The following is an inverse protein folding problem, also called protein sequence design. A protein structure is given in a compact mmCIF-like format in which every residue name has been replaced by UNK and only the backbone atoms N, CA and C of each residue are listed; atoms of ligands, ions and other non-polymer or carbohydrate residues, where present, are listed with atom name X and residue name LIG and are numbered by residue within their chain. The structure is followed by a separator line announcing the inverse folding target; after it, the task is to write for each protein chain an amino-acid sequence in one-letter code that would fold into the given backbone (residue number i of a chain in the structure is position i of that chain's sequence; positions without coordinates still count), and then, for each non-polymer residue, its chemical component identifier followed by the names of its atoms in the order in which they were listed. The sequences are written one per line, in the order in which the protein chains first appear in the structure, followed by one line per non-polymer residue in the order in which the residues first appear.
data_IF_852028070548
#
_entry.id   IF_852028070548
#
_cell.length_a   1.000
_cell.length_b   1.000
_cell.length_c   1.000
_cell.angle_alpha   90.00
_cell.angle_beta   90.00
_cell.angle_gamma   90.00
#
_symmetry.space_group_name_H-M   'P 1'
#
loop_
_entity.id
_entity.type
_entity.pdbx_description
1 polymer ?
#
# COMPACT_ATOMS: atom_id res chain seq x y z
N UNK A 1 17.25 4.27 -3.79
CA UNK A 1 17.12 4.26 -2.30
C UNK A 1 15.48 4.00 -2.27
N UNK A 2 15.85 2.96 -0.72
CA UNK A 2 14.61 2.23 -0.14
C UNK A 2 13.65 3.41 0.72
N UNK A 3 12.61 3.65 0.21
CA UNK A 3 11.73 4.34 1.19
C UNK A 3 10.70 3.49 2.18
N UNK A 4 11.04 2.13 1.81
CA UNK A 4 9.97 1.43 2.75
C UNK A 4 10.19 0.73 3.78
N UNK A 5 11.71 0.52 3.68
CA UNK A 5 12.00 0.71 5.76
C UNK A 5 12.73 1.97 6.05
N UNK A 6 12.67 1.95 7.25
CA UNK A 6 12.74 3.20 8.07
C UNK A 6 12.60 2.87 9.40
N UNK A 7 13.52 1.63 9.81
CA UNK A 7 14.12 1.27 11.09
C UNK A 7 15.30 1.96 11.60
N UNK A 8 15.59 2.60 13.11
CA UNK A 8 16.30 3.04 13.71
C UNK A 8 17.60 2.12 14.25
N UNK A 9 17.10 0.95 14.17
CA UNK A 9 18.38 -0.18 14.34
C UNK A 9 19.13 -0.10 12.96
N UNK A 10 18.66 0.50 11.58
CA UNK A 10 19.65 0.35 10.87
C UNK A 10 21.18 1.57 11.02
N UNK A 11 22.23 1.12 10.71
CA UNK A 11 23.34 2.08 10.74
C UNK A 11 23.33 3.33 10.18
N UNK A 12 23.28 4.31 10.38
CA UNK A 12 23.50 5.45 10.21
C UNK A 12 24.21 6.07 8.82
N UNK A 13 25.76 5.37 8.80
CA UNK A 13 26.05 5.42 7.36
C UNK A 13 25.19 4.50 6.31
N UNK A 14 24.89 3.45 6.61
CA UNK A 14 24.14 2.55 5.56
C UNK A 14 23.07 3.30 5.20
N UNK A 15 22.23 3.69 5.94
CA UNK A 15 20.68 4.87 5.99
C UNK A 15 21.01 5.96 5.20
N UNK A 16 22.23 6.75 5.18
CA UNK A 16 22.65 7.47 4.55
C UNK A 16 22.89 7.23 2.88
N UNK A 17 23.61 5.63 2.63
CA UNK A 17 24.04 5.89 1.61
C UNK A 17 22.65 4.87 0.71
N UNK A 18 21.71 4.22 1.28
CA UNK A 18 20.79 3.37 0.88
C UNK A 18 19.25 3.63 1.18
N UNK A 19 19.27 4.34 2.00
CA UNK A 19 17.24 4.60 2.47
C UNK A 19 17.17 6.17 2.07
N UNK A 20 16.31 6.27 1.55
CA UNK A 20 15.44 7.86 1.70
C UNK A 20 14.36 7.99 2.72
N UNK A 21 13.77 8.82 2.84
CA UNK A 21 12.71 9.65 3.53
C UNK A 21 11.67 10.29 2.62
N UNK A 22 10.27 10.01 2.88
CA UNK A 22 9.49 10.63 2.96
C UNK A 22 8.77 11.85 3.86
N UNK A 23 8.94 12.81 4.08
CA UNK A 23 8.30 13.85 4.62
C UNK A 23 7.40 14.92 3.99
N UNK A 24 6.29 14.92 4.66
CA UNK A 24 5.14 15.22 4.49
C UNK A 24 5.13 16.63 4.74
N UNK A 25 5.17 17.71 3.86
CA UNK A 25 5.30 19.40 3.10
C UNK A 25 3.63 20.33 3.77
N UNK A 26 2.51 19.67 3.77
CA UNK A 26 1.44 20.07 3.84
C UNK A 26 0.07 19.50 3.74
N UNK A 27 -1.26 20.11 4.35
CA UNK A 27 -2.73 20.00 3.69
C UNK A 27 -2.98 21.16 2.80
N UNK A 28 -2.81 20.30 1.60
CA UNK A 28 -3.43 21.47 0.25
C UNK A 28 -4.79 21.63 0.43
N UNK A 29 -5.69 20.45 1.08
CA UNK A 29 -7.50 20.39 1.16
C UNK A 29 -7.49 19.75 2.40
N UNK A 30 -8.75 20.43 3.57
CA UNK A 30 -9.76 19.86 4.37
C UNK A 30 -10.88 19.93 4.22
N UNK A 31 -11.65 18.70 3.46
CA UNK A 31 -13.33 19.22 3.83
C UNK A 31 -14.18 18.42 4.28
N UNK A 32 -14.50 18.73 5.70
CA UNK A 32 -15.69 17.70 6.02
C UNK A 32 -17.09 17.57 5.26
N UNK A 33 -18.02 16.23 5.60
CA UNK A 33 -19.11 16.56 5.06
C UNK A 33 -19.44 14.81 4.45
N UNK A 34 -20.72 14.32 4.04
CA UNK A 34 -20.88 13.00 2.99
C UNK A 34 -19.79 12.49 2.70
N UNK A 35 -18.94 12.54 1.85
CA UNK A 35 -17.92 12.62 1.32
C UNK A 35 -16.99 13.45 2.49
N UNK A 36 -15.57 13.16 3.44
CA UNK A 36 -14.74 13.68 3.67
C UNK A 36 -13.59 13.82 2.84
N UNK A 37 -12.85 15.34 2.34
CA UNK A 37 -11.30 14.96 1.35
C UNK A 37 -10.24 15.36 2.50
N UNK A 38 -9.09 14.91 2.06
CA UNK A 38 -8.02 14.93 2.48
C UNK A 38 -7.27 15.49 1.41
N UNK A 39 -6.43 16.26 0.99
CA UNK A 39 -5.24 16.06 -0.04
C UNK A 39 -4.01 16.58 0.70
N UNK A 40 -3.24 16.29 0.74
CA UNK A 40 -1.73 16.03 1.40
C UNK A 40 -0.48 15.83 0.19
N UNK A 41 0.38 16.58 0.67
CA UNK A 41 1.94 17.10 -0.32
C UNK A 41 2.67 16.36 0.86
N UNK A 42 3.89 15.45 0.14
CA UNK A 42 5.17 15.14 0.24
C UNK A 42 6.41 15.24 -0.71
N UNK A 43 7.38 15.73 0.25
CA UNK A 43 8.99 14.55 -0.77
C UNK A 43 9.42 13.68 -0.48
N UNK A 44 9.84 13.12 -1.86
CA UNK A 44 10.59 12.09 -1.34
C UNK A 44 12.07 12.31 -1.46
N UNK A 45 12.64 12.30 -0.33
CA UNK A 45 14.50 12.53 0.09
C UNK A 45 15.43 11.82 -0.15
N UNK A 46 16.19 12.03 -0.56
CA UNK A 46 17.58 10.65 -0.94
C UNK A 46 18.52 11.30 0.61
N UNK A 47 19.20 9.88 0.94
CA UNK A 47 20.13 9.94 2.31
C UNK A 47 19.93 10.41 3.50
N UNK A 48 18.52 9.55 3.49
CA UNK A 48 18.02 9.65 5.18
C UNK A 48 17.14 10.66 5.31
N UNK A 49 16.78 11.74 4.21
CA UNK A 49 16.05 12.94 4.26
C UNK A 49 17.00 13.79 4.40
N UNK A 50 18.42 13.86 4.00
CA UNK A 50 19.28 14.77 3.83
C UNK A 50 19.61 15.41 2.78
N UNK A 51 19.35 14.62 1.64
CA UNK A 51 19.41 14.85 0.28
C UNK A 51 18.88 15.78 -0.39
N UNK A 52 19.12 16.00 -1.52
CA UNK A 52 17.42 16.24 -2.52
C UNK A 52 16.09 15.28 -2.81
N UNK A 53 15.48 16.31 -2.60
CA UNK A 53 14.29 16.04 -3.27
C UNK A 53 14.27 14.67 -4.70
N UNK A 54 14.00 13.47 -5.07
CA UNK A 54 13.63 13.19 -6.25
C UNK A 54 12.42 12.93 -6.80
N UNK A 55 11.16 12.89 -6.20
CA UNK A 55 10.06 13.08 -6.18
C UNK A 55 8.88 14.01 -5.57
N UNK A 56 7.66 14.43 -6.12
CA UNK A 56 7.00 14.80 -4.78
C UNK A 56 5.67 14.22 -5.18
N UNK A 57 5.47 14.28 -4.18
CA UNK A 57 3.94 13.56 -4.05
C UNK A 57 2.78 14.31 -3.85
N UNK A 58 1.41 13.94 -4.67
CA UNK A 58 0.29 14.53 -3.85
C UNK A 58 -0.46 13.28 -3.83
N UNK A 59 -1.03 12.97 -2.69
CA UNK A 59 -2.11 12.10 -2.19
C UNK A 59 -3.31 12.97 -1.78
N UNK A 60 -4.43 12.39 -3.04
CA UNK A 60 -5.85 12.56 -2.14
C UNK A 60 -6.03 11.30 -1.18
N UNK A 61 -6.89 11.71 -0.41
CA UNK A 61 -8.13 11.00 0.54
C UNK A 61 -9.50 11.31 0.59
N UNK A 62 -10.20 10.25 0.17
CA UNK A 62 -11.84 10.33 0.60
C UNK A 62 -12.21 9.90 0.88
N UNK A 63 -12.86 9.93 1.84
CA UNK A 63 -13.58 9.19 3.22
C UNK A 63 -14.95 8.83 2.72
N UNK A 64 -15.16 7.75 3.18
CA UNK A 64 -17.00 7.52 2.67
C UNK A 64 -17.58 6.34 3.47
N UNK A 65 -18.82 5.96 3.92
CA UNK A 65 -19.53 5.14 4.72
C UNK A 65 -20.94 5.14 4.63
N UNK A 66 -21.35 3.65 4.82
CA UNK A 66 -22.75 3.65 5.16
C UNK A 66 -23.09 2.20 5.87
N UNK A 67 -23.85 2.49 7.22
CA UNK A 67 -23.85 1.28 8.19
C UNK A 67 -22.79 1.08 8.80
N UNK A 68 -22.30 -0.03 8.51
CA UNK A 68 -21.39 -0.79 9.16
C UNK A 68 -19.61 -0.97 8.03
N UNK A 69 -20.20 -0.45 6.98
CA UNK A 69 -19.10 0.10 5.66
C UNK A 69 -18.55 1.23 5.94
N UNK A 70 -16.98 1.35 5.63
CA UNK A 70 -16.40 2.46 5.89
C UNK A 70 -15.41 2.75 4.38
N UNK A 71 -15.11 3.36 3.58
CA UNK A 71 -14.29 3.58 2.71
C UNK A 71 -13.19 4.52 2.43
N UNK A 72 -12.23 4.17 2.15
CA UNK A 72 -11.35 5.17 2.09
C UNK A 72 -10.66 5.41 0.51
N UNK A 73 -10.81 5.71 -0.44
CA UNK A 73 -10.23 5.72 -1.72
C UNK A 73 -8.75 7.02 -1.49
N UNK A 74 -7.74 6.10 -1.79
CA UNK A 74 -6.56 7.16 -2.27
C UNK A 74 -6.26 7.52 -3.53
N UNK A 75 -5.87 8.43 -3.75
CA UNK A 75 -5.38 8.60 -5.11
C UNK A 75 -3.92 9.45 -4.75
N UNK A 76 -2.45 8.79 -5.19
CA UNK A 76 -1.49 9.03 -5.04
C UNK A 76 -0.68 9.56 -6.29
N UNK A 77 0.21 10.61 -6.61
CA UNK A 77 0.67 11.12 -7.89
C UNK A 77 1.75 11.22 -7.59
N UNK A 78 2.72 10.96 -8.45
CA UNK A 78 4.18 10.97 -8.23
C UNK A 78 4.78 11.68 -9.11
N UNK A 79 5.44 13.02 -8.74
CA UNK A 79 6.38 13.67 -10.34
C UNK A 79 7.71 13.37 -10.09
N UNK A 80 8.24 13.23 -10.67
CA UNK A 80 10.17 12.83 -10.80
C UNK A 80 10.32 14.87 -10.84
N UNK A 81 11.38 15.04 -9.78
CA UNK A 81 11.98 16.00 -9.76
C UNK A 81 13.83 16.16 -10.28
N UNK A 82 14.03 15.25 -10.54
CA UNK A 82 15.42 14.60 -11.19
C UNK A 82 15.39 14.20 -12.62
N UNK A 83 16.49 14.53 -13.36
CA UNK A 83 16.45 14.09 -14.78
C UNK A 83 15.81 13.05 -14.91
N UNK A 84 16.04 11.60 -14.12
CA UNK A 84 15.43 10.62 -14.41
C UNK A 84 15.33 9.70 -12.55
N UNK A 85 14.09 9.50 -12.38
CA UNK A 85 14.04 8.20 -11.37
C UNK A 85 13.61 7.14 -12.09
N UNK A 86 14.60 6.11 -11.58
CA UNK A 86 14.43 4.87 -12.06
C UNK A 86 13.79 4.12 -10.30
N UNK A 87 12.19 3.41 -10.45
CA UNK A 87 11.63 2.58 -9.62
C UNK A 87 12.39 1.25 -9.72
N UNK A 88 12.93 0.72 -9.75
CA UNK A 88 13.17 -1.16 -10.07
C UNK A 88 12.29 -1.87 -9.23
N UNK A 89 12.00 -2.96 -10.38
CA UNK A 89 11.04 -3.96 -9.26
C UNK A 89 11.85 -4.62 -8.58
N UNK A 90 10.77 -4.32 -6.60
CA UNK A 90 11.08 -5.05 -5.76
C UNK A 90 10.08 -5.40 -5.21
N UNK A 91 10.12 -6.40 -4.03
CA UNK A 91 9.29 -6.82 -3.37
C UNK A 91 8.44 -6.16 -2.70
N UNK A 92 9.37 -5.35 -1.96
CA UNK A 92 8.58 -4.40 -0.61
C UNK A 92 8.05 -3.02 -1.68
N UNK A 93 7.14 -2.26 -1.74
CA UNK A 93 6.11 -1.09 -2.44
C UNK A 93 4.31 -1.91 -2.57
N UNK A 94 4.00 -0.79 -3.05
CA UNK A 94 3.95 0.82 -3.40
C UNK A 94 2.91 1.04 -1.88
N UNK A 95 1.99 0.17 -1.59
CA UNK A 95 0.92 0.66 -0.55
C UNK A 95 0.31 -0.50 0.00
N UNK A 96 0.98 -0.30 1.37
CA UNK A 96 0.61 -1.15 2.35
C UNK A 96 -0.06 -1.22 4.00
N UNK A 97 -0.84 -1.76 4.35
CA UNK A 97 -1.43 -1.81 5.89
C UNK A 97 -0.69 -2.88 6.22
N UNK A 98 -0.18 -2.10 7.70
CA UNK A 98 0.12 -3.26 9.18
C UNK A 98 -1.15 -3.67 9.65
N UNK A 99 -1.58 -5.09 9.71
CA UNK A 99 -2.94 -5.52 10.09
C UNK A 99 -2.82 -5.62 11.75
N UNK A 100 -3.96 -5.50 12.79
CA UNK A 100 -3.75 -6.28 14.07
C UNK A 100 -3.81 -7.57 14.53
N UNK A 101 -2.94 -7.87 14.77
CA UNK A 101 -2.55 -9.24 15.62
C UNK A 101 -3.56 -10.56 14.96
N UNK A 102 -4.89 -10.09 15.99
CA UNK A 102 -5.52 -10.69 15.34
C UNK A 102 -6.41 -11.32 13.96
N UNK A 103 -6.08 -10.41 13.32
CA UNK A 103 -6.22 -10.45 11.74
C UNK A 103 -5.39 -11.10 10.88
N UNK A 104 -3.40 -11.58 11.71
CA UNK A 104 -2.66 -12.33 11.11
C UNK A 104 -3.29 -13.51 11.01
N UNK A 105 -2.56 -13.95 10.00
CA UNK A 105 -2.99 -15.70 9.67
C UNK A 105 -2.50 -16.69 10.73
N UNK A 106 -3.11 -17.81 10.97
CA UNK A 106 -2.57 -18.70 11.93
C UNK A 106 -0.74 -19.13 11.22
N UNK A 107 0.04 -19.14 11.67
CA UNK A 107 1.23 -19.92 11.21
C UNK A 107 1.85 -21.06 11.94
N UNK A 108 2.18 -22.30 11.45
CA UNK A 108 3.13 -22.99 12.54
C UNK A 108 4.61 -22.76 12.26
N UNK A 109 4.96 -21.38 11.78
CA UNK A 109 6.63 -20.72 12.01
C UNK A 109 6.66 -19.90 13.09
N UNK A 110 7.59 -20.03 13.97
CA UNK A 110 8.11 -19.23 14.96
C UNK A 110 7.71 -17.58 14.75
N UNK A 111 7.70 -17.12 15.33
CA UNK A 111 7.88 -15.54 15.46
C UNK A 111 9.09 -15.10 15.25
N UNK A 112 9.27 -14.18 14.67
CA UNK A 112 10.86 -13.28 15.00
C UNK A 112 10.37 -12.33 14.68
N UNK A 113 10.85 -11.75 16.58
CA UNK A 113 11.01 -10.26 16.73
C UNK A 113 12.35 -9.26 17.06
N UNK A 114 12.03 -8.30 16.28
CA UNK A 114 13.36 -7.24 15.56
C UNK A 114 13.55 -6.87 17.12
N UNK A 115 14.26 -6.24 17.89
CA UNK A 115 14.21 -5.25 18.82
C UNK A 115 15.11 -3.83 18.15
N UNK A 116 14.86 -2.51 19.08
CA UNK A 116 15.42 -1.48 18.71
C UNK A 116 16.73 -1.56 18.17
N UNK A 117 17.78 -2.63 18.46
CA UNK A 117 19.01 -2.62 17.60
C UNK A 117 19.22 -3.54 16.26
N UNK A 118 18.01 -4.09 15.94
CA UNK A 118 17.84 -5.05 14.55
C UNK A 118 18.12 -6.16 15.26
N UNK A 119 18.64 -6.38 16.29
CA UNK A 119 18.73 -8.22 16.73
C UNK A 119 17.52 -8.70 16.69
N UNK A 120 17.57 -9.97 15.80
CA UNK A 120 16.58 -10.83 16.46
C UNK A 120 16.11 -11.94 16.91
N UNK A 121 15.13 -12.09 17.29
CA UNK A 121 14.98 -12.96 18.92
C UNK A 121 13.60 -14.20 18.09
N UNK A 122 14.06 -14.92 18.02
CA UNK A 122 13.25 -16.04 17.43
C UNK A 122 12.55 -16.57 18.87
N UNK A 123 11.52 -17.04 18.93
CA UNK A 123 10.02 -17.58 19.79
C UNK A 123 10.23 -19.45 19.55
N UNK A 124 10.80 -19.84 20.72
CA UNK A 124 10.33 -21.40 20.25
C UNK A 124 8.84 -22.08 20.14
N UNK A 125 7.83 -21.35 20.48
CA UNK A 125 6.31 -21.28 20.12
C UNK A 125 5.94 -20.46 19.14
N UNK A 126 4.92 -21.15 18.50
CA UNK A 126 4.01 -21.12 17.64
C UNK A 126 2.78 -20.51 18.87
N UNK A 127 2.54 -18.96 18.68
CA UNK A 127 1.41 -18.81 19.12
C UNK A 127 0.52 -18.35 18.27
N UNK A 128 -0.43 -18.90 18.36
CA UNK A 128 -1.66 -19.22 17.05
C UNK A 128 -2.95 -18.59 17.94
N UNK A 129 -3.15 -18.17 19.23
CA UNK A 129 -4.02 -17.99 20.40
C UNK A 129 -4.60 -16.38 19.33
N UNK A 130 -5.58 -16.73 19.84
CA UNK A 130 -6.60 -15.17 19.01
C UNK A 130 -6.16 -15.14 17.41
N UNK A 131 -5.52 -15.35 16.82
CA UNK A 131 -4.92 -15.03 15.41
C UNK A 131 -5.97 -16.02 14.26
N UNK A 132 -6.68 -15.02 13.72
CA UNK A 132 -7.93 -15.65 12.96
C UNK A 132 -7.80 -15.36 11.37
N UNK A 133 -7.26 -14.26 10.93
CA UNK A 133 -7.42 -13.78 9.82
C UNK A 133 -6.85 -14.56 8.11
N UNK A 134 -7.98 -14.44 7.56
CA UNK A 134 -7.58 -15.43 6.53
C UNK A 134 -7.80 -14.56 5.01
N UNK A 135 -6.88 -14.54 4.47
CA UNK A 135 -7.01 -14.33 3.18
C UNK A 135 -7.64 -14.75 1.73
N UNK A 136 -8.31 -14.04 1.11
CA UNK A 136 -9.12 -14.47 -0.19
C UNK A 136 -8.84 -13.60 -1.10
N UNK A 137 -8.36 -13.53 -2.46
CA UNK A 137 -8.37 -12.80 -3.56
C UNK A 137 -9.61 -12.74 -4.86
N UNK A 138 -9.46 -11.75 -5.68
CA UNK A 138 -10.42 -11.65 -6.22
C UNK A 138 -10.33 -12.97 -7.30
N UNK A 139 -9.18 -13.66 -7.30
CA UNK A 139 -9.21 -14.96 -8.30
C UNK A 139 -9.26 -16.36 -7.41
N UNK A 140 -10.16 -16.38 -6.06
CA UNK A 140 -10.69 -17.29 -5.51
C UNK A 140 -9.34 -18.00 -4.84
N UNK A 141 -8.35 -17.67 -4.70
CA UNK A 141 -7.45 -17.47 -4.01
C UNK A 141 -7.42 -17.53 -2.51
N UNK A 142 -7.13 -18.41 -1.58
CA UNK A 142 -7.21 -18.41 0.15
C UNK A 142 -6.12 -18.45 1.08
N UNK A 143 -6.15 -17.71 1.78
CA UNK A 143 -4.28 -18.11 3.03
C UNK A 143 -3.67 -17.36 2.17
N UNK A 144 -2.34 -18.09 2.70
CA UNK A 144 -0.78 -17.56 2.30
C UNK A 144 -0.43 -17.62 0.88
N UNK A 145 -1.25 -18.92 0.00
CA UNK A 145 -1.20 -18.67 -1.06
C UNK A 145 -1.32 -17.15 -1.96
N UNK A 146 -1.98 -16.68 -1.73
CA UNK A 146 -2.07 -15.33 -2.20
C UNK A 146 -0.96 -14.35 -2.39
N UNK A 147 0.01 -14.81 -1.78
CA UNK A 147 1.60 -14.18 -1.92
C UNK A 147 1.88 -14.44 -3.36
N UNK A 148 2.32 -12.97 -4.09
CA UNK A 148 2.86 -13.29 -5.38
C UNK A 148 1.91 -13.69 -7.03
N UNK A 149 0.88 -13.66 -6.09
CA UNK A 149 -0.46 -13.49 -7.52
C UNK A 149 -1.33 -12.39 -7.77
N UNK A 150 -1.93 -12.22 -8.91
CA UNK A 150 -2.38 -10.88 -9.47
C UNK A 150 -3.48 -11.09 -8.71
N UNK A 151 -4.35 -9.97 -9.17
CA UNK A 151 -5.65 -9.51 -8.31
C UNK A 151 -6.67 -8.36 -8.50
N UNK A 152 -7.93 -8.10 -8.66
CA UNK A 152 -8.27 -6.72 -8.65
C UNK A 152 -8.48 -6.47 -7.51
N UNK A 153 -8.85 -7.16 -6.58
CA UNK A 153 -9.01 -6.94 -4.43
C UNK A 153 -8.63 -8.07 -4.12
N UNK A 154 -8.12 -7.89 -2.66
CA UNK A 154 -7.92 -9.02 -1.86
C UNK A 154 -8.61 -8.15 -0.72
N UNK A 155 -8.95 -9.78 0.14
CA UNK A 155 -10.06 -9.55 1.44
C UNK A 155 -9.29 -10.30 2.70
N UNK A 156 -9.18 -9.43 3.70
CA UNK A 156 -8.51 -10.42 4.63
C UNK A 156 -9.83 -9.79 6.01
N UNK A 157 -10.48 -11.24 6.45
CA UNK A 157 -10.78 -11.34 7.48
C UNK A 157 -10.91 -11.90 8.14
N UNK A 158 -11.68 -11.71 9.56
CA UNK A 158 -11.18 -12.41 10.94
C UNK A 158 -12.12 -11.97 11.70
N UNK A 159 -11.65 -11.85 13.02
CA UNK A 159 -12.36 -11.48 14.55
C UNK A 159 -11.17 -10.20 14.95
N UNK A 160 -11.74 -9.32 15.23
CA UNK A 160 -11.10 -8.31 16.34
C UNK A 160 -12.09 -7.97 17.75
N UNK A 161 -11.43 -8.77 18.83
CA UNK A 161 -12.78 -9.02 19.92
C UNK A 161 -13.63 -10.13 19.60
N UNK A 162 -14.87 -9.49 19.82
CA UNK A 162 -16.25 -10.57 19.78
C UNK A 162 -16.94 -9.87 18.24
N UNK A 163 -16.15 -9.12 17.46
CA UNK A 163 -17.01 -8.60 16.31
C UNK A 163 -16.14 -9.74 14.94
N UNK A 164 -16.87 -9.77 13.91
CA UNK A 164 -16.30 -10.01 12.47
C UNK A 164 -15.87 -8.36 12.16
N UNK A 165 -14.63 -8.62 11.31
CA UNK A 165 -14.20 -7.95 10.64
C UNK A 165 -13.28 -8.12 9.22
N UNK A 166 -13.89 -7.94 8.23
CA UNK A 166 -13.03 -7.35 6.46
C UNK A 166 -12.70 -6.33 6.69
N UNK A 167 -11.63 -6.51 6.09
CA UNK A 167 -10.59 -5.14 5.67
C UNK A 167 -10.19 -5.55 4.05
N UNK A 168 -10.94 -4.80 3.05
CA UNK A 168 -9.99 -5.13 1.39
C UNK A 168 -9.45 -3.99 0.98
N UNK A 169 -8.59 -4.37 0.06
CA UNK A 169 -8.12 -3.58 -0.53
C UNK A 169 -8.22 -3.49 -2.27
N UNK A 170 -8.74 -2.33 -2.81
CA UNK A 170 -9.27 -3.05 -4.10
C UNK A 170 -8.05 -2.01 -5.05
N UNK A 171 -7.35 -2.64 -6.67
CA UNK A 171 -6.69 -1.76 -7.45
C UNK A 171 -7.66 -1.01 -8.28
N UNK A 172 -7.19 0.02 -9.24
CA UNK A 172 -7.88 0.59 -10.20
C UNK A 172 -7.32 -0.11 -11.06
N UNK A 173 -8.26 -0.05 -12.33
CA UNK A 173 -8.15 -0.68 -13.90
C UNK A 173 -7.23 0.75 -14.32
N UNK A 174 -7.00 1.94 -13.82
CA UNK A 174 -5.78 2.80 -14.83
C UNK A 174 -4.43 2.50 -13.73
N UNK A 175 -4.56 1.66 -12.87
CA UNK A 175 -3.23 2.12 -12.52
C UNK A 175 -2.09 0.94 -13.54
N UNK A 176 -0.81 1.67 -13.24
CA UNK A 176 0.18 1.09 -14.04
C UNK A 176 -0.10 -0.76 -13.70
N UNK A 177 0.84 -1.89 -14.58
CA UNK A 177 0.34 -3.51 -14.34
C UNK A 177 -0.38 -3.64 -13.25
N UNK A 178 -1.90 -2.99 -13.81
CA UNK A 178 -3.51 -4.09 -13.13
C UNK A 178 -3.26 -5.12 -14.22
N UNK A 179 -4.21 -5.92 -13.36
CA UNK A 179 -4.27 -5.67 -11.65
C UNK A 179 -2.73 -6.63 -10.90
N UNK A 180 -2.77 -5.91 -10.03
CA UNK A 180 -1.56 -5.48 -9.25
C UNK A 180 -1.11 -7.20 -8.31
N UNK A 181 -0.40 -7.12 -8.40
CA UNK A 181 0.78 -8.33 -7.62
C UNK A 181 0.37 -8.05 -5.87
N UNK A 182 -0.45 -8.99 -4.94
CA UNK A 182 -0.11 -9.37 -4.11
C UNK A 182 0.71 -9.53 -3.40
N UNK A 183 1.45 -8.55 -2.08
CA UNK A 183 2.30 -8.81 -0.93
C UNK A 183 2.02 -8.95 0.36
N UNK A 184 0.72 -9.92 0.46
CA UNK A 184 -0.29 -10.38 1.36
C UNK A 184 0.57 -11.21 2.03
N UNK A 185 1.15 -11.46 3.47
CA UNK A 185 1.63 -11.99 4.66
C UNK A 185 0.92 -12.40 5.56
N UNK A 186 1.29 -13.53 6.68
CA UNK A 186 0.14 -14.14 7.73
C UNK A 186 0.75 -13.36 8.85
N UNK A 187 1.82 -12.55 8.67
CA UNK A 187 2.03 -11.83 9.94
C UNK A 187 1.57 -10.21 9.70
N UNK A 188 0.65 -10.12 9.00
CA UNK A 188 -0.14 -8.98 8.92
C UNK A 188 0.04 -7.79 8.00
N UNK A 189 1.47 -8.05 7.53
CA UNK A 189 1.65 -7.81 6.12
C UNK A 189 0.55 -7.60 4.84
N UNK A 190 -0.38 -6.40 4.61
CA UNK A 190 -1.35 -6.70 3.75
C UNK A 190 -0.84 -5.60 2.65
N UNK A 191 -0.42 -5.75 1.71
CA UNK A 191 0.01 -5.16 0.55
C UNK A 191 -0.17 -5.20 -0.89
N UNK A 192 -0.08 -4.44 -1.78
CA UNK A 192 -0.17 -4.52 -3.52
C UNK A 192 0.96 -3.61 -3.99
N UNK A 193 1.80 -3.84 -4.74
CA UNK A 193 2.68 -3.81 -5.38
C UNK A 193 2.71 -4.05 -6.48
N UNK A 194 2.37 -2.79 -7.50
CA UNK A 194 2.19 -3.21 -9.41
C UNK A 194 4.19 -2.94 -9.79
N UNK A 195 4.89 -2.23 -8.58
CA UNK A 195 6.42 -2.49 -8.96
C UNK A 195 7.20 -3.40 -8.62
N UNK A 196 6.41 -4.55 -8.79
CA UNK A 196 7.25 -5.66 -8.15
C UNK A 196 7.72 -7.09 -8.98
N UNK A 197 7.07 -6.87 -10.58
CA UNK A 197 6.60 -7.70 -11.46
C UNK A 197 8.17 -8.74 -11.30
N UNK A 198 9.18 -7.99 -11.83
CA UNK A 198 10.46 -9.22 -11.54
C UNK A 198 10.65 -10.18 -10.55
N UNK A 199 10.28 -9.67 -9.17
CA UNK A 199 10.63 -10.34 -8.22
C UNK A 199 8.96 -11.45 -8.40
N UNK A 200 7.94 -11.01 -9.00
CA UNK A 200 6.86 -12.15 -8.26
C UNK A 200 6.46 -12.81 -9.77
N UNK A 201 7.64 -12.83 -10.41
CA UNK A 201 7.48 -13.59 -11.91
C UNK A 201 9.45 -13.96 -12.05
N UNK A 202 9.92 -14.47 -10.91
CA UNK A 202 10.87 -15.09 -10.88
C UNK A 202 11.71 -14.76 -11.89
N UNK A 203 11.83 -13.33 -11.99
CA UNK A 203 12.62 -13.00 -13.32
C UNK A 203 12.43 -12.71 -14.48
N UNK A 204 11.15 -13.62 -14.69
CA UNK A 204 10.82 -13.36 -16.57
C UNK A 204 9.73 -12.80 -17.01
N UNK A 205 9.41 -11.64 -16.34
CA UNK A 205 9.24 -10.13 -16.94
C UNK A 205 9.38 -9.07 -15.87
N UNK A 206 9.71 -7.95 -16.49
CA UNK A 206 10.06 -6.66 -15.65
C UNK A 206 9.56 -5.42 -16.17
N UNK A 207 9.20 -4.79 -15.64
CA UNK A 207 8.09 -3.61 -15.33
C UNK A 207 9.46 -2.01 -15.25
N UNK A 208 10.39 -2.45 -14.15
CA UNK A 208 11.10 -0.86 -14.23
C UNK A 208 11.17 0.53 -14.14
N UNK A 209 10.07 0.83 -13.52
CA UNK A 209 9.36 2.10 -14.04
C UNK A 209 10.44 2.81 -14.05
N UNK A 210 10.16 4.38 -15.35
CA UNK A 210 11.16 5.33 -15.33
C UNK A 210 10.05 6.46 -15.54
N UNK A 211 10.53 7.36 -14.72
CA UNK A 211 9.76 8.86 -14.77
C UNK A 211 11.43 9.77 -15.19
N UNK A 212 11.50 10.26 -16.18
CA UNK A 212 11.95 11.76 -16.46
C UNK A 212 11.43 12.95 -15.68
N UNK A 213 12.69 14.17 -15.88
CA UNK A 213 11.69 15.23 -14.56
C UNK A 213 10.76 16.00 -15.35
N UNK A 214 9.83 16.22 -14.44
CA UNK A 214 8.40 16.30 -14.67
C UNK A 214 7.24 15.50 -14.90
N UNK A 215 7.74 14.18 -15.28
CA UNK A 215 6.90 12.87 -15.62
C UNK A 215 6.32 12.37 -14.20
N UNK A 216 5.28 12.04 -14.45
CA UNK A 216 4.63 11.47 -13.12
C UNK A 216 3.71 10.25 -13.05
N UNK A 217 3.39 9.62 -12.19
CA UNK A 217 2.61 8.15 -12.33
C UNK A 217 1.52 8.53 -11.39
N UNK A 218 0.44 7.72 -11.57
CA UNK A 218 -0.67 8.13 -10.53
C UNK A 218 -1.23 6.79 -9.79
N UNK A 219 -1.02 6.35 -9.11
CA UNK A 219 -1.62 4.94 -8.05
C UNK A 219 -3.13 5.04 -7.49
N UNK A 220 -4.27 4.54 -7.53
CA UNK A 220 -5.25 4.52 -7.23
C UNK A 220 -5.69 3.41 -6.42
N UNK A 221 -6.41 3.49 -5.11
CA UNK A 221 -6.13 2.22 -4.29
C UNK A 221 -7.81 2.79 -3.48
N UNK A 222 -8.55 1.59 -3.57
CA UNK A 222 -9.53 1.67 -2.11
C UNK A 222 -9.52 0.99 -1.31
N UNK A 223 -9.27 0.92 -0.11
CA UNK A 223 -9.64 0.60 1.36
C UNK A 223 -11.04 0.33 1.80
N UNK A 224 -11.48 -0.77 2.06
CA UNK A 224 -12.79 -1.46 1.99
C UNK A 224 -12.53 -1.97 3.99
N UNK A 225 -13.30 -1.14 5.14
CA UNK A 225 -13.55 -1.97 6.27
C UNK A 225 -15.30 -2.04 6.64
N UNK A 226 -15.32 -3.31 7.02
CA UNK A 226 -16.63 -3.43 7.28
C UNK A 226 -16.84 -4.55 8.80
N UNK A 227 -17.79 -4.33 9.56
CA UNK A 227 -18.24 -5.00 10.56
C UNK A 227 -19.18 -6.17 10.12
N UNK A 228 -18.48 -7.71 10.09
CA UNK A 228 -19.11 -8.51 9.22
C UNK A 228 -18.17 -8.66 8.40
N UNK A 229 -18.99 -9.55 7.32
CA UNK A 229 -18.65 -10.38 6.06
C UNK A 229 -18.87 -9.09 4.79
N UNK A 230 -17.52 -9.34 3.76
CA UNK A 230 -17.38 -9.14 2.39
C UNK A 230 -17.59 -10.41 1.54
N UNK A 231 -18.68 -10.28 0.96
CA UNK A 231 -18.72 -11.43 -0.31
C UNK A 231 -17.96 -10.83 -1.28
N UNK A 232 -17.68 -12.36 -2.31
CA UNK A 232 -17.16 -11.76 -3.50
C UNK A 232 -17.53 -11.20 -4.32
N UNK A 233 -19.24 -11.06 -4.24
CA UNK A 233 -20.19 -10.65 -4.88
C UNK A 233 -20.33 -8.69 -4.53
N UNK A 234 -20.30 -8.38 -3.43
CA UNK A 234 -19.97 -7.43 -3.10
C UNK A 234 -18.54 -6.58 -3.37
N UNK A 235 -17.66 -7.22 -3.48
CA UNK A 235 -16.05 -6.99 -3.26
C UNK A 235 -16.23 -6.73 -5.09
N UNK A 236 -16.75 -7.26 -5.92
CA UNK A 236 -16.87 -7.45 -7.37
C UNK A 236 -17.56 -6.39 -7.66
N UNK A 237 -18.81 -6.00 -7.03
CA UNK A 237 -19.35 -4.81 -7.46
C UNK A 237 -18.71 -3.60 -6.72
N UNK A 238 -18.14 -3.75 -5.96
CA UNK A 238 -17.22 -2.22 -5.35
C UNK A 238 -16.21 -2.25 -6.27
N UNK A 239 -15.30 -2.92 -6.72
CA UNK A 239 -14.17 -2.75 -7.78
C UNK A 239 -14.56 -2.21 -9.67
N UNK A 240 -15.98 -2.85 -9.33
CA UNK A 240 -16.15 -2.28 -10.26
C UNK A 240 -17.07 -1.00 -10.61
N UNK A 241 -17.66 -0.31 -9.35
CA UNK A 241 -17.54 1.25 -9.20
C UNK A 241 -16.83 2.10 -8.94
N UNK A 242 -15.97 1.63 -8.53
CA UNK A 242 -14.04 2.06 -8.44
C UNK A 242 -13.97 2.11 -9.59
N UNK A 243 -13.39 1.21 -10.75
CA UNK A 243 -12.96 1.75 -11.33
C UNK A 243 -13.62 2.57 -12.52
N UNK A 244 -14.90 2.61 -12.06
CA UNK A 244 -15.81 4.03 -13.25
C UNK A 244 -15.85 5.62 -12.87
N UNK A 245 -14.94 5.48 -11.58
CA UNK A 245 -14.74 7.19 -10.94
C UNK A 245 -13.72 7.58 -11.95
N UNK A 246 -14.50 8.54 -12.28
CA UNK A 246 -13.38 9.77 -12.93
C UNK A 246 -12.42 10.43 -11.92
N UNK A 247 -11.18 9.83 -11.58
CA UNK A 247 -10.39 11.32 -11.01
C UNK A 247 -9.93 11.83 -12.05
N UNK A 248 -10.48 13.30 -11.66
CA UNK A 248 -10.17 13.87 -12.52
C UNK A 248 -8.71 14.63 -12.24
N UNK A 249 -7.72 14.40 -13.28
CA UNK A 249 -6.57 14.33 -13.45
C UNK A 249 -6.08 15.62 -13.65
N UNK A 250 -6.79 16.73 -13.91
CA UNK A 250 -6.51 17.83 -14.27
C UNK A 250 -6.86 19.44 -13.86
N UNK A 251 -7.29 19.09 -12.84
CA UNK A 251 -7.20 20.69 -11.85
C UNK A 251 -5.98 21.23 -11.52
N UNK A 252 -4.97 20.95 -11.72
CA UNK A 252 -3.83 21.50 -11.18
C UNK A 252 -3.10 22.09 -12.36
N UNK A 253 -3.20 22.46 -13.68
CA UNK A 253 -2.43 22.93 -14.46
C UNK A 253 -2.77 23.92 -15.26
N UNK A 254 -4.15 24.93 -14.87
CA UNK A 254 -4.44 26.39 -15.45
C UNK A 254 -3.94 27.15 -14.63
N UNK A 255 -3.39 27.02 -13.05
CA UNK A 255 -3.51 28.09 -12.41
C UNK A 255 -1.88 28.41 -11.65
N UNK A 256 -0.63 27.95 -12.95
CA UNK A 256 0.78 28.16 -12.61
C UNK A 256 1.42 29.17 -13.73
N UNK A 257 0.04 30.54 -14.74
CA UNK A 257 0.84 31.45 -15.39
C UNK A 257 0.53 32.59 -14.62
N UNK A 258 1.12 33.27 -13.94
CA UNK A 258 1.62 34.62 -13.65
C UNK A 258 2.73 34.50 -13.40
#
# INVERSE_FOLDING_TARGET
MDYWNNSTAIPTDKRILQYGTIRHTGFAKVKNGKVGKLDVTADWVEKDGTGKTILKEKTQYRFSGKGDVRIIDRTTTLTAEVDTVNMNDVKDGLFAMRMTRELEHPSDKADVFTDANGIETKTKAVNTEGVVGKYRSSEGIDGEAVWSTRGKWMNLAGKVGAENIAVAMIDHPKNINYPTYWHARGYGLFALNPLGEKVFTNGKKSLNLKLKKGEAVTFRYRVVVKSGVLTDAELNAMAADFGKLLFFDNYFYQNLVI
#
